data_IF_960256168747
#
_entry.id   IF_960256168747
#
_cell.length_a   1.000
_cell.length_b   1.000
_cell.length_c   1.000
_cell.angle_alpha   90.00
_cell.angle_beta   90.00
_cell.angle_gamma   90.00
#
_symmetry.space_group_name_H-M   'P 1'
#
loop_
_entity.id
_entity.type
_entity.pdbx_description
1 polymer ?
#
# COMPACT_ATOMS: atom_id res chain seq x y z
N UNK A 1 -8.35 15.05 -2.64
CA UNK A 1 -6.46 15.16 -2.89
C UNK A 1 -6.28 15.31 -3.99
N UNK A 2 -5.07 16.11 -4.43
CA UNK A 2 -4.63 16.42 -5.31
C UNK A 2 -3.62 15.18 -5.96
N UNK A 3 -3.97 14.51 -7.05
CA UNK A 3 -3.15 13.25 -7.21
C UNK A 3 -1.86 13.68 -8.37
N UNK A 4 -1.66 15.02 -8.87
CA UNK A 4 -0.73 15.54 -9.49
C UNK A 4 0.29 16.01 -8.13
N UNK A 5 0.04 16.01 -6.93
CA UNK A 5 0.99 16.55 -6.01
C UNK A 5 1.66 15.14 -5.61
N UNK A 6 3.23 15.35 -5.47
CA UNK A 6 3.77 14.06 -4.77
C UNK A 6 3.66 14.08 -3.15
N UNK A 7 4.06 13.28 -2.78
CA UNK A 7 4.10 12.74 -1.40
C UNK A 7 4.73 14.06 -0.16
N UNK A 8 5.98 14.77 -1.30
CA UNK A 8 6.85 15.37 -0.70
C UNK A 8 5.94 17.07 -0.51
N UNK A 9 4.91 17.28 -1.29
CA UNK A 9 4.15 18.65 -1.36
C UNK A 9 2.87 18.33 -0.34
N UNK A 10 2.63 17.15 -0.86
CA UNK A 10 1.04 16.89 0.24
C UNK A 10 1.57 17.08 1.86
N UNK A 11 2.61 16.58 2.68
CA UNK A 11 3.15 16.58 4.00
C UNK A 11 4.22 17.63 3.88
N UNK A 12 4.30 18.30 3.03
CA UNK A 12 5.22 19.95 3.28
C UNK A 12 6.17 19.61 3.93
N UNK A 13 6.95 18.51 3.37
CA UNK A 13 7.98 17.89 4.20
C UNK A 13 9.04 17.32 3.05
N UNK A 14 10.04 18.11 2.34
CA UNK A 14 10.86 17.58 1.61
C UNK A 14 12.41 16.39 2.13
N UNK A 15 12.46 15.87 1.71
CA UNK A 15 13.53 14.32 2.89
C UNK A 15 14.60 15.19 1.97
N UNK A 16 15.15 15.98 0.29
CA UNK A 16 15.91 15.70 0.01
C UNK A 16 17.02 14.49 -0.63
N UNK A 17 17.77 14.75 -0.95
CA UNK A 17 18.60 13.35 -1.67
C UNK A 17 19.09 12.50 -0.59
N UNK A 18 18.96 11.07 -1.01
CA UNK A 18 19.02 9.81 -0.13
C UNK A 18 20.52 9.74 0.13
N UNK A 19 21.35 9.51 1.69
CA UNK A 19 22.36 9.21 1.84
C UNK A 19 22.87 8.58 1.05
N UNK A 20 24.64 8.94 0.41
CA UNK A 20 25.04 8.55 -0.76
C UNK A 20 25.57 6.81 -0.39
N UNK A 21 25.08 6.18 1.39
CA UNK A 21 25.71 4.91 1.69
C UNK A 21 23.99 4.19 2.08
N UNK A 22 23.37 5.03 1.62
CA UNK A 22 22.24 4.57 1.46
C UNK A 22 21.18 3.22 0.92
N UNK A 23 21.32 2.30 1.52
CA UNK A 23 20.50 0.91 0.71
C UNK A 23 19.66 1.42 -0.47
N UNK A 24 19.76 0.73 -1.64
CA UNK A 24 18.87 0.88 -2.74
C UNK A 24 17.46 1.02 -2.54
N UNK A 25 16.89 0.10 -1.64
CA UNK A 25 15.37 0.47 -1.04
C UNK A 25 15.44 1.27 -0.63
N UNK A 26 16.03 2.12 -0.13
CA UNK A 26 15.94 3.71 0.64
C UNK A 26 16.10 4.68 -0.30
N UNK A 27 17.22 4.59 -1.41
CA UNK A 27 17.37 5.40 -2.49
C UNK A 27 15.42 5.43 -3.21
N UNK A 28 15.08 4.22 -3.69
CA UNK A 28 14.12 4.18 -4.30
C UNK A 28 13.05 4.92 -3.68
N UNK A 29 13.15 4.66 -2.46
CA UNK A 29 11.97 5.61 -1.31
C UNK A 29 11.67 7.12 -1.62
N UNK A 30 13.37 7.65 -1.48
CA UNK A 30 13.13 8.69 -1.47
C UNK A 30 13.12 9.26 -2.83
N UNK A 31 13.03 8.54 -3.92
CA UNK A 31 12.76 8.81 -5.34
C UNK A 31 11.09 9.04 -5.58
N UNK A 32 10.36 7.73 -4.72
CA UNK A 32 9.07 7.70 -5.52
C UNK A 32 8.30 8.81 -4.68
N UNK A 33 9.26 9.57 -3.59
CA UNK A 33 8.32 10.59 -2.29
C UNK A 33 8.13 11.73 -3.39
N UNK A 34 9.03 11.48 -4.40
CA UNK A 34 8.90 13.11 -5.48
C UNK A 34 8.23 12.87 -6.50
N UNK A 35 7.96 11.53 -6.83
CA UNK A 35 6.77 11.13 -7.86
C UNK A 35 5.12 11.74 -7.40
N UNK A 36 4.46 12.13 -8.46
CA UNK A 36 2.96 12.66 -7.85
C UNK A 36 2.10 11.01 -7.67
N UNK A 37 1.64 11.50 -6.73
CA UNK A 37 0.89 9.97 -5.99
C UNK A 37 -0.39 9.65 -7.55
N UNK A 38 -0.88 10.30 -7.78
CA UNK A 38 -1.73 9.79 -9.05
C UNK A 38 -0.62 8.94 -10.11
N UNK A 39 0.27 9.04 -10.13
CA UNK A 39 1.29 8.69 -11.51
C UNK A 39 2.08 7.63 -10.77
N UNK A 40 1.79 7.00 -9.36
CA UNK A 40 2.55 5.23 -8.54
C UNK A 40 1.85 4.44 -9.22
N UNK A 41 2.41 3.45 -9.85
CA UNK A 41 1.86 2.15 -10.06
C UNK A 41 1.75 0.92 -8.81
N UNK A 42 1.20 0.16 -9.42
CA UNK A 42 0.88 -0.80 -8.40
C UNK A 42 2.32 -1.33 -7.40
N UNK A 43 3.36 -1.80 -7.62
CA UNK A 43 4.60 -1.81 -7.48
C UNK A 43 4.92 -0.75 -6.51
N UNK A 44 4.96 0.61 -7.07
CA UNK A 44 5.71 1.64 -6.34
C UNK A 44 4.40 2.21 -4.84
N UNK A 45 3.31 1.81 -5.18
CA UNK A 45 2.59 1.46 -3.67
C UNK A 45 2.61 0.85 -3.01
N UNK A 46 2.80 -0.59 -3.22
CA UNK A 46 3.22 -1.35 -2.50
C UNK A 46 4.71 -0.99 -1.79
N UNK A 47 5.62 -0.60 -2.48
CA UNK A 47 7.01 -0.35 -2.18
C UNK A 47 7.05 0.39 -0.94
N UNK A 48 6.08 2.36 -1.04
CA UNK A 48 6.32 2.92 -0.30
C UNK A 48 4.95 2.56 1.18
N UNK A 49 4.17 2.12 0.81
CA UNK A 49 3.22 1.44 1.91
C UNK A 49 3.98 -0.06 3.21
N UNK A 50 4.96 -0.73 2.48
CA UNK A 50 5.86 -1.87 2.49
C UNK A 50 6.83 -1.02 3.32
N UNK A 51 7.19 0.10 3.52
CA UNK A 51 7.65 0.99 4.04
C UNK A 51 7.25 2.01 5.15
N UNK A 52 6.17 1.83 5.37
CA UNK A 52 5.34 2.73 6.28
C UNK A 52 5.39 4.50 5.77
N UNK A 53 5.61 4.64 4.88
CA UNK A 53 5.81 5.82 3.75
C UNK A 53 4.54 6.51 3.54
N UNK A 54 3.92 7.73 3.78
CA UNK A 54 2.86 8.46 2.96
C UNK A 54 1.39 7.88 3.22
N UNK A 55 1.32 6.67 3.94
CA UNK A 55 0.35 5.78 4.70
C UNK A 55 -1.25 6.47 4.73
N UNK A 56 -1.59 7.92 5.22
CA UNK A 56 -2.46 8.56 5.03
C UNK A 56 -2.78 9.03 3.59
N UNK A 57 -1.96 9.12 2.40
CA UNK A 57 -1.95 9.70 1.62
C UNK A 57 -2.43 8.61 0.42
N UNK A 58 -1.05 7.21 0.58
CA UNK A 58 -1.25 6.02 -0.05
C UNK A 58 -2.57 5.14 0.05
N UNK A 59 -2.96 5.08 1.05
CA UNK A 59 -3.99 4.01 1.54
C UNK A 59 -5.04 4.16 0.77
N UNK A 60 -5.53 5.08 0.17
CA UNK A 60 -6.85 5.75 -0.28
C UNK A 60 -6.79 5.12 -1.44
N UNK A 61 -5.09 5.32 -2.16
CA UNK A 61 -5.16 5.25 -3.39
C UNK A 61 -4.57 3.97 -3.66
N UNK A 62 -4.55 3.01 -2.56
CA UNK A 62 -4.07 1.24 -2.92
C UNK A 62 -5.43 0.85 -3.05
N UNK A 63 -6.54 1.32 -1.96
CA UNK A 63 -7.92 1.14 -2.24
C UNK A 63 -8.75 0.99 -2.98
N UNK A 64 -8.70 2.16 -4.00
CA UNK A 64 -8.73 2.09 -5.61
C UNK A 64 -8.20 0.61 -6.19
N UNK A 65 -7.32 0.78 -6.45
CA UNK A 65 -6.87 -0.69 -6.88
C UNK A 65 -7.09 -1.89 -7.04
N UNK A 66 -7.49 -2.25 -5.26
CA UNK A 66 -7.37 -3.53 -5.08
C UNK A 66 -9.16 -3.41 -5.00
N UNK A 67 -9.41 -2.66 -4.95
CA UNK A 67 -11.36 -3.01 -5.05
C UNK A 67 -11.50 -2.77 -6.73
N UNK A 68 -10.84 -2.71 -7.50
CA UNK A 68 -10.95 -3.11 -8.71
C UNK A 68 -10.02 -4.52 -9.08
N UNK A 69 -9.35 -4.89 -8.42
CA UNK A 69 -7.98 -6.48 -8.68
C UNK A 69 -8.10 -6.24 -7.32
N UNK A 70 -8.44 -7.53 -6.52
CA UNK A 70 -7.86 -7.80 -5.13
C UNK A 70 -6.88 -8.57 -4.92
N UNK A 71 -6.44 -8.84 -6.44
CA UNK A 71 -4.76 -9.39 -6.78
C UNK A 71 -4.00 -8.78 -7.14
N UNK A 72 -4.66 -7.31 -7.32
CA UNK A 72 -3.04 -6.59 -8.10
C UNK A 72 -2.22 -6.76 -7.79
N UNK A 73 -0.96 -7.10 -8.57
CA UNK A 73 0.57 -7.66 -8.36
C UNK A 73 1.25 -6.62 -8.61
N UNK A 74 2.42 -6.43 -7.73
CA UNK A 74 3.51 -5.63 -7.88
C UNK A 74 4.48 -6.16 -8.97
N UNK A 75 5.52 -6.46 -8.39
CA UNK A 75 7.07 -7.34 -9.02
C UNK A 75 7.58 -8.83 -8.47
N UNK A 76 6.36 -8.53 -7.01
CA UNK A 76 6.58 -9.87 -6.49
C UNK A 76 5.48 -11.18 -6.30
N UNK A 77 4.23 -10.95 -6.27
CA UNK A 77 3.43 -12.13 -6.33
C UNK A 77 1.91 -11.23 -6.61
N UNK A 78 1.02 -12.42 -7.26
CA UNK A 78 -0.59 -11.97 -6.92
C UNK A 78 -1.23 -11.64 -5.48
N UNK A 79 -1.68 -10.43 -5.42
CA UNK A 79 -2.17 -9.61 -4.09
C UNK A 79 -0.93 -9.42 -3.38
N UNK A 80 -0.09 -8.67 -3.68
CA UNK A 80 1.36 -8.39 -3.03
C UNK A 80 1.02 -7.16 -2.28
N UNK A 81 0.40 -6.18 -3.17
CA UNK A 81 -0.19 -4.78 -2.72
C UNK A 81 -1.61 -5.43 -1.23
N UNK A 82 -2.01 -6.28 -1.68
CA UNK A 82 -3.30 -6.39 -0.43
C UNK A 82 -2.07 -6.60 0.47
N UNK A 83 -1.43 -7.58 0.48
CA UNK A 83 -0.80 -7.92 1.56
C UNK A 83 0.29 -7.05 2.24
N UNK A 84 0.63 -6.37 1.38
CA UNK A 84 1.51 -4.96 1.99
C UNK A 84 0.70 -4.12 2.45
N UNK A 85 -0.58 -3.83 2.72
CA UNK A 85 -2.02 -2.97 3.18
C UNK A 85 -1.78 -3.76 4.35
N UNK A 86 -2.37 -5.14 4.35
CA UNK A 86 -2.77 -5.75 5.63
C UNK A 86 -1.73 -5.84 6.53
N UNK A 87 -0.58 -5.93 6.07
CA UNK A 87 0.86 -6.09 7.07
C UNK A 87 1.41 -5.09 7.53
N UNK A 88 1.50 -3.90 6.63
CA UNK A 88 1.96 -2.60 7.03
C UNK A 88 1.56 -1.12 7.23
N UNK A 89 0.34 -1.64 7.31
CA UNK A 89 -0.63 -0.54 7.67
C UNK A 89 -0.88 -0.35 9.05
N UNK A 90 -0.65 0.29 9.92
CA UNK A 90 -0.89 0.31 11.54
C UNK A 90 -1.83 0.61 11.88
N UNK A 91 -2.39 -0.20 12.81
CA UNK A 91 -3.84 -0.57 13.60
C UNK A 91 -4.79 0.74 13.89
N UNK A 92 -3.61 1.60 14.33
CA UNK A 92 -4.24 2.98 14.61
C UNK A 92 -4.87 3.61 13.39
N UNK A 93 -4.49 3.63 12.22
CA UNK A 93 -4.55 3.98 11.04
C UNK A 93 -6.33 3.83 10.78
N UNK A 94 -6.26 2.48 10.80
CA UNK A 94 -8.53 1.61 10.54
C UNK A 94 -9.13 2.26 11.85
N UNK A 95 -7.90 2.25 13.73
CA UNK A 95 -9.40 2.70 14.19
C UNK A 95 -9.58 4.62 13.51
N UNK A 96 -8.69 5.19 13.12
CA UNK A 96 -8.96 6.28 12.75
C UNK A 96 -9.95 6.64 11.51
N UNK A 97 -9.73 5.41 10.44
CA UNK A 97 -10.28 5.57 9.03
C UNK A 97 -11.51 4.59 9.15
N UNK A 98 -12.49 4.38 10.05
CA UNK A 98 -13.46 3.36 9.73
C UNK A 98 -13.95 2.65 8.57
N UNK A 99 -14.14 3.56 7.92
CA UNK A 99 -14.80 3.95 6.41
C UNK A 99 -13.88 2.71 5.45
N UNK A 100 -12.40 3.29 5.54
CA UNK A 100 -11.10 2.46 5.14
C UNK A 100 -10.91 0.97 4.91
N UNK A 101 -11.39 1.08 6.69
CA UNK A 101 -11.26 -0.22 7.25
C UNK A 101 -11.92 -0.82 6.29
N UNK A 102 -13.57 -0.45 6.48
CA UNK A 102 -14.81 -1.63 6.10
C UNK A 102 -14.11 -1.97 3.96
N UNK A 103 -13.89 -0.87 3.53
CA UNK A 103 -13.82 -1.01 2.20
C UNK A 103 -12.44 -1.83 2.19
N UNK A 104 -11.27 -2.19 2.70
CA UNK A 104 -10.46 -3.08 2.76
C UNK A 104 -11.02 -4.66 2.86
N UNK A 105 -11.87 -4.65 4.29
CA UNK A 105 -12.34 -5.28 4.75
C UNK A 105 -13.29 -6.36 3.50
N UNK A 106 -13.70 -5.57 2.55
CA UNK A 106 -14.58 -5.62 1.65
C UNK A 106 -13.86 -6.21 0.34
N UNK A 107 -13.00 -5.92 0.10
CA UNK A 107 -11.67 -6.11 -0.75
C UNK A 107 -11.58 -8.03 0.02
N UNK A 108 -11.05 -7.95 1.17
CA UNK A 108 -10.80 -9.09 1.56
C UNK A 108 -11.34 -10.60 1.58
N UNK A 109 -12.98 -9.83 1.62
CA UNK A 109 -13.78 -10.99 1.40
C UNK A 109 -14.34 -11.41 -0.05
N UNK A 110 -13.51 -10.59 -1.06
CA UNK A 110 -13.97 -11.07 -2.62
C UNK A 110 -13.19 -11.83 -2.86
N UNK A 111 -12.03 -11.86 -2.15
CA UNK A 111 -11.10 -12.68 -2.80
C UNK A 111 -11.50 -14.31 -2.71
N UNK A 112 -11.43 -14.91 -3.65
CA UNK A 112 -11.78 -16.58 -3.86
C UNK A 112 -10.69 -17.52 -3.25
N UNK A 113 -10.96 -17.89 -2.10
CA UNK A 113 -9.66 -18.81 -1.56
C UNK A 113 -9.03 -19.83 -2.56
N UNK A 114 -9.22 -20.25 -3.75
CA UNK A 114 -8.77 -21.24 -4.81
C UNK A 114 -7.83 -20.19 -5.16
N UNK A 115 -7.67 -19.13 -5.29
CA UNK A 115 -6.81 -18.01 -5.94
C UNK A 115 -5.43 -18.02 -5.12
N UNK A 116 -5.77 -18.34 -3.80
CA UNK A 116 -4.68 -18.42 -3.09
C UNK A 116 -4.28 -19.53 -2.62
N UNK A 117 -4.07 -20.89 -3.30
CA UNK A 117 -4.46 -22.19 -2.81
C UNK A 117 -3.05 -22.19 -2.11
N UNK A 118 -1.67 -21.35 -2.76
CA UNK A 118 -0.37 -21.23 -2.74
C UNK A 118 0.26 -20.31 -1.66
N UNK A 119 -0.74 -19.38 -1.15
CA UNK A 119 -0.40 -18.18 -0.68
C UNK A 119 -1.34 -18.46 1.02
N UNK A 120 -0.70 -19.46 1.62
CA UNK A 120 -1.73 -19.46 2.72
C UNK A 120 -1.28 -17.99 3.95
N UNK A 121 -0.41 -17.71 3.95
CA UNK A 121 -0.25 -16.55 5.06
C UNK A 121 -1.04 -15.47 4.53
N UNK A 122 -1.28 -14.94 3.25
CA UNK A 122 -2.11 -13.97 2.57
C UNK A 122 -3.67 -13.99 3.30
N UNK A 123 -3.97 -15.73 3.18
CA UNK A 123 -5.55 -16.39 3.69
C UNK A 123 -5.44 -16.44 5.20
N UNK A 124 -4.08 -16.37 5.77
CA UNK A 124 -4.19 -16.05 7.49
C UNK A 124 -4.19 -14.75 7.62
N UNK A 125 -3.62 -13.81 7.24
CA UNK A 125 -3.64 -12.07 7.31
C UNK A 125 -5.02 -11.85 7.02
N UNK A 126 -5.84 -12.47 5.71
CA UNK A 126 -7.22 -11.80 5.29
C UNK A 126 -7.98 -12.41 6.63
N UNK A 127 -8.04 -13.23 7.08
CA UNK A 127 -9.36 -14.13 8.17
C UNK A 127 -8.57 -13.11 9.21
N UNK A 128 -7.30 -12.81 9.71
CA UNK A 128 -7.68 -11.88 10.84
C UNK A 128 -7.73 -10.43 10.57
N UNK A 129 -7.51 -9.89 9.57
CA UNK A 129 -8.19 -8.44 8.97
C UNK A 129 -9.78 -8.70 9.40
N UNK A 130 -10.29 -9.58 8.77
CA UNK A 130 -11.94 -9.79 8.59
C UNK A 130 -12.60 -9.99 9.24
N UNK A 131 -12.19 -10.77 11.15
CA UNK A 131 -12.40 -11.04 12.03
C UNK A 131 -12.90 -9.92 13.00
#
# INVERSE_FOLDING_TARGET
MSREQSLEEIENRVWGSAPADAPKLMETVHRLRRKPVGALDVEELRVLIGQRVGVATLVPLALEVLERDPLAEGDYYPGDLLAAVLRQVPAEYWVANPAERERLADVARSVDPGDLEDDEKLREDIARFVR
#
